data_IF_051692692903
#
_entry.id   IF_051692692903
#
_cell.length_a   1.000
_cell.length_b   1.000
_cell.length_c   1.000
_cell.angle_alpha   90.00
_cell.angle_beta   90.00
_cell.angle_gamma   90.00
#
_symmetry.space_group_name_H-M   'P 1'
#
loop_
_entity.id
_entity.type
_entity.pdbx_description
1 polymer ?
#
# COMPACT_ATOMS: atom_id res chain seq x y z
N UNK A 1 29.05 36.76 -50.56
CA UNK A 1 28.57 37.94 -48.90
C UNK A 1 27.93 37.31 -48.36
N UNK A 2 26.60 36.81 -48.39
CA UNK A 2 25.62 36.18 -47.47
C UNK A 2 26.28 34.60 -47.16
N UNK A 3 26.36 33.46 -47.57
CA UNK A 3 27.43 32.27 -47.07
C UNK A 3 28.52 32.63 -46.25
N UNK A 4 29.33 33.70 -46.26
CA UNK A 4 30.74 33.67 -45.12
C UNK A 4 30.11 34.64 -43.70
N UNK A 5 29.01 35.14 -43.92
CA UNK A 5 28.19 35.85 -43.09
C UNK A 5 27.66 34.81 -41.99
N UNK A 6 27.15 33.52 -42.51
CA UNK A 6 26.61 32.72 -42.23
C UNK A 6 27.31 31.59 -41.33
N UNK A 7 28.17 31.17 -42.42
CA UNK A 7 29.80 30.55 -41.69
C UNK A 7 30.00 31.06 -40.27
N UNK A 8 30.90 32.23 -40.87
CA UNK A 8 31.04 33.36 -39.17
C UNK A 8 30.35 33.28 -37.86
N UNK A 9 29.03 33.19 -38.04
CA UNK A 9 27.86 33.24 -37.48
C UNK A 9 27.68 32.25 -36.60
N UNK A 10 27.68 30.95 -37.07
CA UNK A 10 27.73 29.69 -36.81
C UNK A 10 29.06 29.26 -36.08
N UNK A 11 30.05 29.55 -36.70
CA UNK A 11 31.88 29.54 -35.71
C UNK A 11 31.69 30.28 -34.69
N UNK A 12 31.03 31.42 -34.19
CA UNK A 12 30.73 32.21 -33.26
C UNK A 12 29.95 31.46 -32.04
N UNK A 13 28.82 30.98 -32.80
CA UNK A 13 28.13 30.06 -31.95
C UNK A 13 28.76 28.90 -31.37
N UNK A 14 29.01 28.25 -31.96
CA UNK A 14 30.47 26.86 -31.84
C UNK A 14 31.29 27.55 -30.76
N UNK A 15 31.85 28.34 -31.22
CA UNK A 15 32.82 28.77 -29.77
C UNK A 15 32.22 29.28 -28.35
N UNK A 16 31.20 29.77 -28.38
CA UNK A 16 30.16 30.11 -27.34
C UNK A 16 29.45 29.22 -26.89
N UNK A 17 28.73 28.13 -27.61
CA UNK A 17 28.80 26.83 -26.93
C UNK A 17 30.02 25.84 -26.44
N UNK A 18 30.71 25.91 -27.15
CA UNK A 18 32.19 25.72 -26.62
C UNK A 18 32.94 26.62 -24.96
N UNK A 19 32.83 27.41 -25.46
CA UNK A 19 33.34 29.02 -24.04
C UNK A 19 31.98 27.93 -22.77
N UNK A 20 30.87 27.91 -23.11
CA UNK A 20 29.95 27.63 -22.36
C UNK A 20 29.95 26.30 -21.81
N UNK A 21 30.04 25.42 -22.53
CA UNK A 21 30.60 23.83 -22.00
C UNK A 21 31.66 23.64 -21.25
N UNK A 22 33.14 24.59 -21.57
CA UNK A 22 34.27 25.08 -20.88
C UNK A 22 33.84 25.74 -19.25
N UNK A 23 33.18 26.36 -19.37
CA UNK A 23 32.80 27.42 -18.40
C UNK A 23 31.61 26.71 -17.23
N UNK A 24 30.97 25.09 -17.98
CA UNK A 24 30.14 24.12 -16.95
C UNK A 24 31.57 23.83 -16.66
N UNK A 25 32.03 23.07 -17.32
CA UNK A 25 33.04 22.12 -16.91
C UNK A 25 33.65 22.25 -15.66
N UNK A 26 34.48 23.91 -15.83
CA UNK A 26 35.19 24.62 -15.14
C UNK A 26 34.43 25.26 -13.48
N UNK A 27 32.91 24.92 -13.98
CA UNK A 27 32.01 25.25 -12.77
C UNK A 27 31.68 23.72 -12.59
N UNK A 28 32.62 22.90 -12.58
CA UNK A 28 32.17 21.85 -11.65
C UNK A 28 33.40 22.52 -10.52
N UNK A 29 32.60 23.05 -9.07
CA UNK A 29 32.50 23.51 -8.53
C UNK A 29 33.26 22.46 -7.79
N UNK A 30 34.14 22.13 -7.47
CA UNK A 30 35.04 21.17 -6.49
C UNK A 30 34.67 21.70 -5.08
N UNK A 31 33.69 21.28 -4.38
CA UNK A 31 32.78 21.24 -3.45
C UNK A 31 33.76 21.25 -2.08
N UNK A 32 34.59 22.26 -1.75
CA UNK A 32 35.13 22.12 -0.75
C UNK A 32 35.26 21.73 0.53
N UNK A 33 35.20 20.33 1.07
CA UNK A 33 35.24 20.00 1.98
C UNK A 33 34.69 20.83 3.09
N UNK A 34 33.39 20.91 3.47
CA UNK A 34 32.92 21.29 4.61
C UNK A 34 33.00 20.46 5.98
N UNK A 35 32.69 20.61 6.97
CA UNK A 35 32.39 20.07 7.92
C UNK A 35 31.63 19.05 8.42
N UNK A 36 30.67 18.50 7.43
CA UNK A 36 29.91 17.21 7.11
C UNK A 36 30.77 17.23 6.48
N UNK A 37 31.46 16.88 5.26
CA UNK A 37 32.59 15.95 4.64
C UNK A 37 33.33 15.78 5.32
N UNK A 38 34.33 16.46 5.84
CA UNK A 38 35.15 15.47 7.02
C UNK A 38 34.88 14.94 8.10
N UNK A 39 33.81 15.13 8.69
CA UNK A 39 33.16 13.57 9.38
C UNK A 39 32.67 12.51 8.88
N UNK A 40 32.13 12.82 7.45
CA UNK A 40 32.08 11.49 6.99
C UNK A 40 33.32 10.97 6.37
N UNK A 41 33.92 11.50 5.85
CA UNK A 41 35.51 10.78 5.53
C UNK A 41 35.99 10.12 6.71
N UNK A 42 36.09 10.98 7.47
CA UNK A 42 36.63 10.49 9.17
C UNK A 42 36.56 9.13 9.65
N UNK A 43 34.97 9.10 9.61
CA UNK A 43 33.77 7.70 9.47
C UNK A 43 34.23 6.73 8.76
N UNK A 44 34.18 6.88 7.55
CA UNK A 44 34.30 5.88 6.87
C UNK A 44 36.20 5.42 6.70
N UNK A 45 36.88 6.57 6.95
CA UNK A 45 38.31 6.06 7.00
C UNK A 45 38.76 5.44 8.17
N UNK A 46 37.96 5.34 9.18
CA UNK A 46 37.89 4.82 10.41
C UNK A 46 37.77 3.54 9.87
N UNK A 47 36.72 2.98 9.86
CA UNK A 47 36.45 1.61 9.25
C UNK A 47 37.26 1.01 8.77
N UNK A 48 37.58 1.51 7.48
CA UNK A 48 38.47 1.18 6.53
C UNK A 48 39.83 1.30 7.52
N UNK A 49 40.35 1.73 8.44
CA UNK A 49 41.48 1.39 9.60
C UNK A 49 41.13 0.55 10.30
N UNK A 50 39.87 -0.06 10.22
CA UNK A 50 39.31 -1.22 11.47
C UNK A 50 39.25 -0.43 12.67
N UNK A 51 39.35 1.02 12.63
CA UNK A 51 39.58 1.72 14.61
C UNK A 51 37.99 1.74 15.10
N UNK A 52 37.23 0.92 15.30
CA UNK A 52 36.27 0.91 15.85
C UNK A 52 35.92 2.08 17.13
N UNK A 53 36.84 2.71 17.87
CA UNK A 53 36.23 3.77 18.63
C UNK A 53 36.30 4.71 17.92
N UNK A 54 37.27 4.85 17.38
CA UNK A 54 37.05 6.30 16.62
C UNK A 54 36.12 6.21 15.56
N UNK A 55 35.03 5.31 14.94
CA UNK A 55 34.15 5.10 13.93
C UNK A 55 32.70 5.75 14.83
N UNK A 56 32.79 4.75 16.23
CA UNK A 56 31.80 5.27 17.01
C UNK A 56 31.75 6.46 17.78
N UNK A 57 32.63 6.40 17.95
CA UNK A 57 33.17 8.35 18.80
C UNK A 57 32.44 9.14 17.84
N UNK A 58 32.21 8.70 16.19
CA UNK A 58 32.09 10.02 15.50
C UNK A 58 30.51 10.02 15.01
N UNK A 59 29.48 9.61 15.82
CA UNK A 59 28.38 9.30 16.30
C UNK A 59 27.63 10.47 17.49
N UNK A 60 26.04 10.57 17.11
CA UNK A 60 25.59 10.98 18.20
C UNK A 60 25.11 10.11 19.17
N UNK A 61 25.16 10.67 20.49
CA UNK A 61 24.51 9.67 21.28
C UNK A 61 22.74 9.67 21.04
N UNK A 62 22.29 8.30 20.57
CA UNK A 62 21.08 7.91 19.94
C UNK A 62 20.65 8.20 18.52
N UNK A 63 22.14 8.16 17.93
CA UNK A 63 22.06 8.18 16.70
C UNK A 63 21.42 7.07 15.74
N UNK A 64 20.68 7.13 14.56
CA UNK A 64 20.49 5.76 13.88
C UNK A 64 20.98 6.11 13.04
N UNK A 65 21.68 4.21 13.25
CA UNK A 65 22.16 3.96 11.83
C UNK A 65 21.03 2.58 11.48
N UNK A 66 20.15 2.95 9.83
CA UNK A 66 19.50 2.14 9.10
C UNK A 66 20.18 1.63 7.81
N UNK A 67 20.44 0.65 7.99
CA UNK A 67 20.72 -0.33 6.53
C UNK A 67 19.42 -1.22 5.77
N UNK A 68 18.81 -0.21 5.16
CA UNK A 68 17.49 -0.93 4.63
C UNK A 68 17.59 -2.01 4.26
N UNK A 69 16.37 -2.89 5.20
CA UNK A 69 16.17 -4.25 5.29
C UNK A 69 17.03 -5.24 5.92
N UNK A 70 17.95 -4.79 6.60
CA UNK A 70 18.87 -5.65 7.00
C UNK A 70 19.47 -5.48 8.65
N UNK A 71 19.27 -4.12 8.89
CA UNK A 71 19.71 -3.75 10.75
C UNK A 71 18.80 -2.29 10.72
N UNK A 72 18.21 -1.87 12.16
CA UNK A 72 18.11 -0.47 12.67
C UNK A 72 18.63 -0.77 13.74
N UNK A 73 19.71 0.46 14.40
CA UNK A 73 20.16 0.46 15.61
C UNK A 73 21.17 1.97 15.77
N UNK A 74 20.95 2.37 17.08
CA UNK A 74 21.10 3.22 17.83
C UNK A 74 22.64 3.17 18.11
N UNK A 75 23.36 4.33 18.31
CA UNK A 75 24.64 4.72 19.12
C UNK A 75 24.38 5.06 20.07
N UNK A 76 25.71 4.72 21.13
CA UNK A 76 27.04 4.19 20.59
C UNK A 76 26.62 2.58 20.37
N UNK A 77 26.53 2.11 21.08
CA UNK A 77 26.49 0.50 21.33
C UNK A 77 26.12 -0.22 20.18
N UNK A 78 24.60 -0.29 19.43
CA UNK A 78 24.08 -0.89 18.40
C UNK A 78 24.84 -0.57 16.84
N UNK A 79 25.29 0.38 17.01
CA UNK A 79 26.64 0.60 15.99
C UNK A 79 27.73 0.38 16.03
N UNK A 80 28.32 -0.12 17.51
CA UNK A 80 29.20 -0.68 17.58
C UNK A 80 29.49 -2.29 17.56
N UNK A 81 28.73 -2.75 17.60
CA UNK A 81 28.35 -3.99 17.58
C UNK A 81 27.76 -4.49 16.29
N UNK A 82 27.52 -3.36 15.55
CA UNK A 82 26.89 -3.46 14.19
C UNK A 82 28.63 -3.54 12.87
N UNK A 83 29.16 -2.72 13.57
CA UNK A 83 30.28 -2.28 12.50
C UNK A 83 31.44 -3.35 13.00
N UNK A 84 31.38 -3.62 14.35
CA UNK A 84 32.14 -4.77 14.86
C UNK A 84 32.06 -6.16 14.01
N UNK A 85 30.62 -6.25 13.99
CA UNK A 85 30.02 -7.48 13.38
C UNK A 85 30.54 -7.80 11.84
N UNK A 86 30.62 -6.93 11.13
CA UNK A 86 30.94 -6.56 9.59
C UNK A 86 32.51 -6.57 9.32
N UNK A 87 32.84 -6.25 10.55
CA UNK A 87 34.39 -5.92 10.34
C UNK A 87 34.89 -7.86 10.57
N UNK A 88 34.01 -8.78 11.88
CA UNK A 88 34.47 -10.42 12.08
C UNK A 88 34.34 -11.01 11.34
N UNK A 89 32.99 -10.83 10.68
CA UNK A 89 32.36 -11.38 9.79
C UNK A 89 33.22 -11.49 8.07
N UNK A 90 34.24 -10.78 7.63
CA UNK A 90 34.98 -10.37 6.39
C UNK A 90 36.24 -9.85 7.13
N UNK A 91 37.57 -10.71 7.55
CA UNK A 91 38.68 -10.24 8.37
C UNK A 91 39.49 -9.76 7.40
N UNK A 92 39.76 -9.85 6.19
CA UNK A 92 40.41 -9.18 5.11
C UNK A 92 39.35 -7.92 4.94
N UNK A 93 38.62 -7.59 5.19
CA UNK A 93 37.71 -6.44 4.67
C UNK A 93 38.57 -5.09 4.07
N UNK A 94 38.06 -4.58 2.97
CA UNK A 94 38.99 -3.54 2.18
C UNK A 94 37.82 -2.34 1.96
N UNK A 95 38.07 -1.33 3.07
CA UNK A 95 37.12 -0.49 2.57
C UNK A 95 37.48 0.46 1.39
N UNK A 96 36.32 0.82 0.70
CA UNK A 96 36.82 2.20 -0.04
C UNK A 96 35.94 2.95 -0.47
N UNK A 97 36.15 4.47 -0.21
CA UNK A 97 35.11 5.38 -0.72
C UNK A 97 35.24 5.56 -2.17
N UNK A 98 34.39 5.80 -3.18
CA UNK A 98 34.49 6.07 -4.79
C UNK A 98 34.35 7.26 -4.64
N UNK A 99 32.98 7.81 -4.00
CA UNK A 99 32.79 9.61 -4.26
C UNK A 99 31.69 9.57 -3.09
N UNK A 100 31.81 11.27 -3.15
CA UNK A 100 31.43 11.77 -1.85
C UNK A 100 30.85 13.02 -2.09
N UNK A 101 29.45 13.44 -2.23
CA UNK A 101 28.60 14.69 -1.92
C UNK A 101 27.77 15.52 -1.04
N UNK A 102 27.73 16.58 -0.96
CA UNK A 102 27.46 17.23 0.41
C UNK A 102 26.55 18.42 0.19
N UNK A 103 25.53 18.52 0.96
CA UNK A 103 25.01 19.73 0.71
C UNK A 103 24.22 19.85 2.24
N UNK A 104 24.54 20.80 2.69
CA UNK A 104 24.31 21.68 4.18
C UNK A 104 24.47 20.54 5.44
N UNK A 105 23.99 20.22 5.53
CA UNK A 105 23.90 18.52 7.21
C UNK A 105 24.22 17.02 6.17
N UNK A 106 23.63 17.08 5.35
CA UNK A 106 23.53 15.97 4.74
C UNK A 106 25.07 15.74 3.90
N UNK A 107 25.41 14.30 3.79
CA UNK A 107 26.92 13.60 3.15
C UNK A 107 26.12 12.23 2.46
N UNK A 108 26.28 12.18 0.98
CA UNK A 108 26.00 10.73 0.68
C UNK A 108 27.35 10.63 0.07
N UNK A 109 27.61 9.03 0.28
CA UNK A 109 29.01 8.32 0.28
C UNK A 109 28.70 7.30 -0.07
N UNK A 110 29.20 7.33 -1.72
CA UNK A 110 29.90 6.00 -2.42
C UNK A 110 30.74 4.93 -1.94
N UNK A 111 30.32 4.04 -1.90
CA UNK A 111 31.21 3.01 -1.29
C UNK A 111 31.48 1.64 -1.71
N UNK A 112 32.81 1.02 -1.56
CA UNK A 112 32.91 -0.73 -2.03
C UNK A 112 33.59 -1.11 -1.15
N UNK A 113 32.66 -2.30 -0.44
CA UNK A 113 33.94 -3.61 0.25
C UNK A 113 33.85 -4.35 -0.57
N UNK A 114 35.31 -5.02 -0.50
CA UNK A 114 36.18 -5.82 -0.71
C UNK A 114 36.25 -7.22 0.37
N UNK A 115 36.01 -8.29 0.01
CA UNK A 115 36.98 -9.13 0.90
C UNK A 115 36.60 -10.41 0.93
N UNK A 116 36.78 -11.54 1.67
CA UNK A 116 36.25 -13.01 2.08
C UNK A 116 35.66 -13.00 3.36
N UNK A 117 34.01 -13.32 2.72
CA UNK A 117 33.32 -13.58 3.80
C UNK A 117 33.17 -15.12 4.52
N UNK A 118 34.42 -15.30 5.51
CA UNK A 118 35.13 -16.32 6.21
C UNK A 118 35.66 -15.95 7.64
N UNK A 119 35.07 -15.02 8.11
CA UNK A 119 35.64 -14.86 9.47
C UNK A 119 34.89 -15.15 10.68
N UNK A 120 34.39 -15.32 11.85
CA UNK A 120 33.89 -16.03 12.76
C UNK A 120 32.39 -15.59 13.11
N UNK A 121 32.26 -14.62 12.59
CA UNK A 121 30.88 -13.67 12.47
C UNK A 121 29.66 -13.93 11.84
N UNK A 122 28.34 -13.62 11.47
CA UNK A 122 27.65 -13.84 11.02
C UNK A 122 27.32 -12.32 10.26
N UNK A 123 26.96 -12.72 9.08
CA UNK A 123 26.44 -10.93 8.29
C UNK A 123 25.03 -11.17 7.95
N UNK A 124 24.03 -10.46 8.48
CA UNK A 124 22.45 -10.35 8.71
C UNK A 124 21.99 -11.46 9.01
N UNK A 125 22.83 -12.42 9.94
CA UNK A 125 22.36 -13.71 10.12
C UNK A 125 22.85 -15.01 9.16
N UNK A 126 23.22 -14.87 8.27
CA UNK A 126 24.17 -15.42 7.58
C UNK A 126 25.07 -16.24 7.79
N UNK A 127 25.34 -17.20 7.70
CA UNK A 127 27.01 -17.67 8.74
C UNK A 127 28.13 -17.76 7.04
N UNK A 128 29.35 -17.31 7.23
CA UNK A 128 30.34 -17.65 6.31
C UNK A 128 30.26 -18.98 5.82
N UNK A 129 30.20 -18.21 4.53
CA UNK A 129 30.47 -19.21 2.79
C UNK A 129 32.18 -19.23 2.59
N UNK A 130 32.87 -18.25 3.19
CA UNK A 130 34.24 -18.42 2.23
C UNK A 130 34.39 -17.77 1.13
N UNK A 131 33.21 -17.31 0.43
CA UNK A 131 32.77 -16.70 -0.60
C UNK A 131 34.02 -15.24 -0.49
N UNK A 132 34.44 -14.95 -1.75
CA UNK A 132 35.27 -13.38 -2.07
C UNK A 132 33.47 -12.80 -2.82
N UNK A 133 33.67 -11.48 -1.64
CA UNK A 133 32.50 -10.74 -1.79
C UNK A 133 32.70 -8.90 -2.24
N UNK A 134 32.13 -8.75 -3.54
CA UNK A 134 32.52 -7.36 -3.93
C UNK A 134 31.03 -7.13 -3.26
N UNK A 135 30.87 -5.72 -2.44
CA UNK A 135 29.71 -5.07 -1.97
C UNK A 135 29.83 -3.15 -2.49
N UNK A 136 28.76 -3.07 -3.52
CA UNK A 136 29.00 -1.62 -3.33
C UNK A 136 27.51 -1.06 -2.32
N UNK A 137 27.31 0.46 -2.39
CA UNK A 137 26.41 0.79 -1.23
C UNK A 137 26.31 2.13 -1.53
N UNK A 138 25.23 2.90 -1.37
CA UNK A 138 25.37 4.13 -0.70
C UNK A 138 24.87 4.45 0.70
N UNK A 139 25.48 5.58 1.63
CA UNK A 139 24.97 5.81 2.43
C UNK A 139 24.54 7.56 2.48
N UNK A 140 23.62 8.06 3.34
CA UNK A 140 23.18 9.12 3.22
C UNK A 140 22.72 9.26 4.55
N UNK A 141 24.27 10.13 5.02
CA UNK A 141 24.19 10.70 6.62
C UNK A 141 23.65 12.02 6.57
N UNK A 142 23.12 12.47 8.17
CA UNK A 142 22.71 13.83 8.17
C UNK A 142 23.77 14.04 9.37
N UNK A 143 24.68 14.60 9.36
CA UNK A 143 25.84 15.70 10.40
C UNK A 143 25.15 17.19 10.86
N UNK A 144 25.05 16.91 12.05
CA UNK A 144 25.20 18.11 13.08
C UNK A 144 26.23 18.05 14.39
N UNK A 145 26.50 19.35 14.12
CA UNK A 145 27.67 19.39 15.70
C UNK A 145 28.68 18.71 15.67
N UNK A 146 29.26 18.53 14.45
CA UNK A 146 30.33 17.41 14.06
C UNK A 146 30.21 15.76 14.25
N UNK A 147 28.62 15.41 14.41
CA UNK A 147 28.32 13.88 14.80
C UNK A 147 27.20 13.87 13.91
N UNK A 148 27.67 12.67 13.16
CA UNK A 148 26.48 11.46 13.04
C UNK A 148 25.20 11.16 13.53
N UNK A 149 24.13 12.20 13.33
CA UNK A 149 22.88 11.53 13.72
C UNK A 149 21.79 10.53 13.22
N UNK A 150 22.27 10.43 11.72
CA UNK A 150 21.56 9.29 11.72
C UNK A 150 22.19 9.14 10.00
N UNK A 151 22.38 7.57 9.96
CA UNK A 151 22.74 7.19 8.16
C UNK A 151 22.03 6.07 7.66
N UNK A 152 21.20 6.49 6.71
CA UNK A 152 19.97 5.36 5.78
C UNK A 152 21.35 4.97 4.90
N UNK A 153 21.37 3.55 4.71
CA UNK A 153 22.57 2.68 4.19
C UNK A 153 21.49 2.00 3.22
N UNK A 154 22.32 1.81 1.96
CA UNK A 154 21.83 1.33 0.56
C UNK A 154 22.53 0.13 0.09
N UNK A 155 22.86 -0.91 0.31
CA UNK A 155 23.66 -1.53 -0.31
C UNK A 155 23.13 -2.90 -0.77
N UNK A 156 24.22 -3.37 -2.11
CA UNK A 156 23.40 -4.32 -3.17
C UNK A 156 23.13 -5.55 -2.65
N UNK A 157 22.10 -5.68 -1.83
CA UNK A 157 22.00 -7.12 -0.99
C UNK A 157 21.31 -7.83 -1.89
N UNK A 158 21.00 -7.97 -3.55
CA UNK A 158 20.73 -8.89 -4.36
C UNK A 158 22.50 -9.43 -4.88
N UNK A 159 23.26 -8.36 -5.48
CA UNK A 159 24.32 -8.77 -5.55
C UNK A 159 25.25 -9.62 -4.36
N UNK A 160 25.09 -9.34 -3.06
CA UNK A 160 25.72 -10.23 -2.26
C UNK A 160 25.05 -11.75 -1.84
N UNK A 161 23.78 -11.45 -2.01
CA UNK A 161 22.59 -12.85 -1.86
C UNK A 161 23.49 -13.97 -2.98
N UNK A 162 23.90 -13.37 -4.24
CA UNK A 162 24.09 -13.99 -5.53
C UNK A 162 25.74 -14.47 -5.37
N UNK A 163 26.38 -13.56 -4.60
CA UNK A 163 27.84 -14.08 -4.66
C UNK A 163 28.35 -15.39 -3.91
N UNK A 164 27.40 -15.06 -2.64
CA UNK A 164 27.28 -16.12 -1.21
C UNK A 164 26.28 -17.15 -2.14
N UNK A 165 26.06 -17.45 -3.18
CA UNK A 165 24.92 -19.01 -3.49
C UNK A 165 23.94 -18.95 -3.27
N UNK A 166 23.03 -17.72 -2.23
CA UNK A 166 21.88 -17.53 -1.73
C UNK A 166 20.80 -17.62 -3.01
N UNK A 167 21.30 -16.97 -4.03
CA UNK A 167 20.43 -16.85 -5.22
C UNK A 167 21.37 -16.75 -6.58
N UNK A 168 20.68 -17.60 -7.60
CA UNK A 168 21.32 -17.66 -8.67
C UNK A 168 21.64 -16.29 -9.54
N UNK A 169 22.99 -16.72 -10.27
CA UNK A 169 23.15 -15.68 -10.95
C UNK A 169 22.41 -15.10 -11.91
N UNK A 170 22.47 -13.78 -12.41
CA UNK A 170 21.16 -13.43 -13.72
C UNK A 170 21.51 -14.12 -14.91
N UNK A 171 20.85 -14.47 -15.69
CA UNK A 171 20.90 -15.05 -16.63
C UNK A 171 21.08 -16.56 -17.05
N UNK A 172 20.97 -17.54 -16.02
CA UNK A 172 21.36 -18.60 -15.29
C UNK A 172 19.78 -19.44 -16.02
N UNK A 173 19.84 -20.50 -16.47
CA UNK A 173 18.58 -21.57 -16.06
C UNK A 173 18.35 -21.88 -15.01
N UNK A 174 19.11 -21.54 -14.13
CA UNK A 174 19.23 -21.86 -12.25
C UNK A 174 17.75 -20.43 -11.65
N UNK A 175 18.00 -19.45 -12.33
CA UNK A 175 17.35 -18.02 -11.93
C UNK A 175 15.78 -17.95 -13.27
N UNK A 176 16.24 -18.67 -14.18
CA UNK A 176 14.52 -18.97 -15.07
C UNK A 176 13.98 -20.10 -14.29
N UNK A 177 14.35 -20.94 -13.89
CA UNK A 177 13.63 -21.75 -13.27
C UNK A 177 12.91 -21.63 -12.22
N UNK A 178 13.68 -20.87 -11.48
CA UNK A 178 12.93 -20.82 -9.55
C UNK A 178 11.96 -19.44 -10.38
N UNK A 179 12.47 -18.45 -11.71
CA UNK A 179 11.38 -17.68 -11.71
C UNK A 179 10.18 -17.96 -12.53
N UNK A 180 10.67 -19.34 -13.07
CA UNK A 180 8.95 -20.45 -14.24
C UNK A 180 8.60 -20.76 -12.54
N UNK A 181 8.81 -21.48 -11.71
CA UNK A 181 8.27 -21.84 -10.63
C UNK A 181 7.48 -21.22 -9.64
N UNK A 182 8.00 -19.85 -9.43
CA UNK A 182 7.10 -18.43 -8.57
C UNK A 182 6.11 -18.18 -9.54
N UNK A 183 6.20 -17.93 -11.30
CA UNK A 183 5.13 -17.86 -12.12
C UNK A 183 4.17 -18.86 -11.89
N UNK A 184 4.63 -20.32 -12.15
CA UNK A 184 3.65 -21.23 -11.69
C UNK A 184 2.66 -21.50 -11.11
N UNK A 185 3.28 -21.03 -9.50
CA UNK A 185 2.82 -20.69 -8.00
C UNK A 185 1.24 -19.65 -7.97
N UNK A 186 2.15 -18.50 -8.86
CA UNK A 186 1.44 -16.95 -9.09
C UNK A 186 -0.20 -17.56 -9.85
N UNK A 187 0.28 -18.26 -10.81
CA UNK A 187 -0.86 -18.77 -11.65
C UNK A 187 -1.44 -19.88 -11.01
N UNK A 188 -1.24 -20.67 -10.30
CA UNK A 188 -2.20 -21.59 -9.46
C UNK A 188 -2.89 -20.84 -8.38
N UNK A 189 -2.22 -20.18 -7.31
CA UNK A 189 -3.29 -19.30 -6.80
C UNK A 189 -3.90 -18.26 -7.32
N UNK A 190 -3.61 -17.48 -8.41
CA UNK A 190 -4.92 -16.87 -9.07
C UNK A 190 -6.23 -17.37 -9.66
N UNK A 191 -6.08 -18.80 -9.92
CA UNK A 191 -6.90 -19.79 -10.26
C UNK A 191 -8.37 -19.66 -8.84
N UNK A 192 -7.46 -19.52 -7.92
CA UNK A 192 -8.38 -19.79 -6.75
C UNK A 192 -8.69 -18.34 -5.54
N UNK A 193 -8.06 -17.27 -6.43
CA UNK A 193 -8.31 -16.10 -6.00
C UNK A 193 -10.19 -15.50 -6.52
N UNK A 194 -10.99 -15.36 -5.70
CA UNK A 194 -12.50 -15.24 -6.21
C UNK A 194 -12.27 -13.76 -7.38
N UNK A 195 -13.22 -14.33 -8.50
CA UNK A 195 -14.08 -13.59 -9.35
C UNK A 195 -13.09 -12.26 -9.66
N UNK A 196 -12.17 -11.95 -11.34
CA UNK A 196 -11.64 -11.16 -11.68
C UNK A 196 -13.19 -9.83 -12.23
N UNK A 197 -12.70 -8.60 -12.02
CA UNK A 197 -14.23 -7.53 -12.09
C UNK A 197 -15.09 -7.65 -12.79
N UNK A 198 -16.69 -7.79 -12.73
CA UNK A 198 -17.15 -8.08 -14.10
C UNK A 198 -17.79 -6.83 -14.01
N UNK A 199 -18.20 -6.47 -15.34
CA UNK A 199 -18.93 -5.62 -15.95
C UNK A 199 -20.24 -5.63 -15.82
N UNK A 200 -21.09 -4.38 -15.01
CA UNK A 200 -22.20 -5.10 -14.12
C UNK A 200 -23.51 -3.61 -14.94
N UNK A 201 -22.42 -2.97 -15.25
CA UNK A 201 -23.13 -1.38 -16.45
C UNK A 201 -21.90 -0.94 -16.59
N UNK A 202 -22.48 0.38 -17.55
CA UNK A 202 -21.47 1.17 -18.54
C UNK A 202 -20.61 1.83 -17.15
N UNK A 203 -19.25 2.04 -17.00
CA UNK A 203 -18.30 2.50 -16.72
C UNK A 203 -18.28 2.22 -14.79
N UNK A 204 -19.10 0.58 -14.36
CA UNK A 204 -19.37 0.25 -13.46
C UNK A 204 -19.13 -1.65 -13.60
N UNK A 205 -18.02 -1.82 -12.40
CA UNK A 205 -17.77 -3.12 -12.68
C UNK A 205 -18.03 -3.67 -10.84
N UNK A 206 -18.12 -5.22 -10.93
CA UNK A 206 -18.05 -5.66 -9.37
C UNK A 206 -17.04 -6.56 -9.06
N UNK A 207 -16.17 -6.79 -8.35
CA UNK A 207 -15.32 -7.83 -7.69
C UNK A 207 -15.92 -8.12 -6.49
N UNK A 208 -16.30 -9.91 -6.10
CA UNK A 208 -17.66 -10.06 -5.30
C UNK A 208 -16.67 -11.30 -4.83
N UNK A 209 -16.14 -11.14 -3.26
CA UNK A 209 -15.28 -11.81 -2.01
C UNK A 209 -16.02 -13.26 -1.85
N UNK A 210 -14.87 -13.30 -0.63
CA UNK A 210 -15.66 -14.61 -0.08
C UNK A 210 -14.59 -14.34 1.11
N UNK A 211 -14.80 -14.62 2.09
CA UNK A 211 -16.31 -15.65 2.63
C UNK A 211 -17.03 -14.34 2.81
N UNK A 212 -19.00 -14.64 2.57
CA UNK A 212 -19.71 -13.76 2.43
C UNK A 212 -20.24 -13.04 1.60
N UNK A 213 -19.64 -12.98 0.54
CA UNK A 213 -19.78 -12.54 -0.87
C UNK A 213 -20.59 -10.98 -1.24
N UNK A 214 -19.48 -10.69 -0.77
CA UNK A 214 -19.41 -9.57 -0.45
C UNK A 214 -18.80 -8.42 -1.59
N UNK A 215 -19.78 -7.74 -2.21
CA UNK A 215 -19.69 -6.82 -3.54
C UNK A 215 -19.00 -5.23 -3.22
N UNK A 216 -17.38 -5.22 -4.20
CA UNK A 216 -16.80 -3.82 -4.02
C UNK A 216 -17.01 -3.34 -5.79
N UNK A 217 -17.94 -2.29 -5.67
CA UNK A 217 -17.75 -1.28 -7.31
C UNK A 217 -17.21 -0.99 -7.34
N UNK A 218 -16.56 -0.60 -8.69
CA UNK A 218 -15.52 -0.21 -8.92
C UNK A 218 -15.81 1.18 -10.61
N UNK A 219 -16.05 2.08 -10.42
CA UNK A 219 -17.11 3.09 -11.00
C UNK A 219 -16.61 3.80 -11.92
N UNK A 220 -15.92 3.92 -13.17
CA UNK A 220 -14.92 4.95 -13.99
C UNK A 220 -14.69 6.17 -13.39
N UNK A 221 -14.23 7.29 -12.88
CA UNK A 221 -13.78 8.18 -12.67
C UNK A 221 -12.47 8.71 -12.75
N UNK A 222 -12.35 10.30 -13.44
CA UNK A 222 -11.21 10.48 -13.62
C UNK A 222 -9.82 9.41 -14.59
N UNK A 223 -10.47 8.99 -15.28
CA UNK A 223 -9.07 8.07 -15.76
C UNK A 223 -8.17 6.84 -14.93
N UNK A 224 -9.33 6.61 -13.69
CA UNK A 224 -9.08 5.61 -12.70
C UNK A 224 -10.61 5.23 -12.36
N UNK A 225 -10.64 4.54 -10.88
CA UNK A 225 -11.87 4.53 -10.56
C UNK A 225 -12.29 4.52 -9.48
N UNK A 226 -13.21 5.16 -8.66
CA UNK A 226 -13.97 5.24 -7.23
C UNK A 226 -14.48 3.82 -6.96
N UNK A 227 -13.95 3.74 -5.57
CA UNK A 227 -14.64 1.97 -5.39
C UNK A 227 -15.52 2.48 -4.02
N UNK A 228 -17.20 2.12 -4.42
CA UNK A 228 -18.28 1.85 -3.89
C UNK A 228 -18.07 0.21 -3.06
N UNK A 229 -18.28 0.57 -1.21
CA UNK A 229 -17.45 -0.14 -0.59
C UNK A 229 -16.50 -0.43 -0.78
N UNK A 230 -15.44 -1.21 0.23
CA UNK A 230 -14.35 -1.98 0.05
C UNK A 230 -14.36 -3.68 0.51
N UNK A 231 -15.57 -4.05 0.63
CA UNK A 231 -15.37 -5.44 1.55
C UNK A 231 -14.41 -6.02 2.18
N UNK A 232 -14.58 -7.05 2.11
CA UNK A 232 -13.47 -8.31 3.19
C UNK A 232 -12.39 -7.65 3.59
N UNK A 233 -11.25 -7.98 4.17
CA UNK A 233 -9.55 -7.38 4.13
C UNK A 233 -9.43 -9.08 3.28
N UNK A 234 -9.84 -9.87 3.07
CA UNK A 234 -9.62 -11.03 2.02
C UNK A 234 -9.75 -10.50 0.35
N UNK A 235 -10.54 -9.68 0.28
CA UNK A 235 -10.71 -9.07 -1.30
C UNK A 235 -9.10 -7.93 -1.59
N UNK A 236 -8.10 -7.91 -1.11
CA UNK A 236 -7.56 -6.82 -0.73
C UNK A 236 -6.68 -6.69 -2.32
N UNK A 237 -5.77 -8.24 -2.57
CA UNK A 237 -5.60 -8.11 -3.86
C UNK A 237 -6.49 -8.47 -5.00
N UNK A 238 -7.80 -9.10 -4.89
CA UNK A 238 -8.72 -8.75 -6.16
C UNK A 238 -9.18 -7.43 -6.41
N UNK A 239 -9.23 -6.57 -5.64
CA UNK A 239 -9.80 -5.42 -5.47
C UNK A 239 -8.98 -4.25 -6.44
N UNK A 240 -7.51 -4.18 -5.49
CA UNK A 240 -6.34 -3.92 -6.18
C UNK A 240 -5.93 -4.02 -7.47
N UNK A 241 -5.99 -5.61 -7.86
CA UNK A 241 -5.46 -6.17 -8.82
C UNK A 241 -6.58 -5.59 -10.04
N UNK A 242 -7.92 -5.12 -9.85
CA UNK A 242 -8.96 -4.76 -10.56
C UNK A 242 -9.06 -3.44 -10.68
N UNK A 243 -8.60 -2.57 -9.93
CA UNK A 243 -8.79 -1.21 -9.73
C UNK A 243 -7.43 -0.77 -10.59
N UNK A 244 -6.31 -1.73 -10.52
CA UNK A 244 -5.29 -1.55 -11.29
C UNK A 244 -5.48 -1.59 -13.28
N UNK A 245 -5.64 -2.58 -12.96
CA UNK A 245 -6.43 -3.09 -14.68
C UNK A 245 -7.66 -1.42 -14.95
N UNK A 246 -7.96 -0.64 -14.42
CA UNK A 246 -8.92 0.20 -14.90
C UNK A 246 -8.48 1.76 -14.28
N UNK A 247 -7.12 1.72 -14.26
CA UNK A 247 -6.63 2.99 -14.44
C UNK A 247 -5.72 3.40 -12.59
N UNK A 248 -6.26 2.90 -12.00
CA UNK A 248 -6.00 2.78 -10.31
C UNK A 248 -7.15 3.40 -9.75
N UNK A 249 -7.46 3.07 -8.77
CA UNK A 249 -7.93 3.18 -7.48
C UNK A 249 -8.04 4.83 -7.24
N UNK A 250 -8.62 6.04 -7.31
CA UNK A 250 -8.97 6.95 -6.75
C UNK A 250 -9.09 7.35 -5.41
N UNK A 251 -10.35 6.72 -5.23
CA UNK A 251 -11.24 6.86 -3.51
C UNK A 251 -11.63 5.68 -3.28
N UNK A 252 -12.39 5.76 -2.37
CA UNK A 252 -13.13 4.88 -1.47
C UNK A 252 -13.91 5.84 -1.12
N UNK A 253 -15.64 5.27 -1.32
CA UNK A 253 -16.65 6.17 -0.62
C UNK A 253 -17.24 4.53 -0.07
N UNK A 254 -17.05 4.19 1.25
CA UNK A 254 -17.80 3.45 2.39
C UNK A 254 -19.66 3.85 2.30
N UNK A 255 -20.14 2.54 1.90
CA UNK A 255 -21.23 2.52 2.04
C UNK A 255 -21.79 2.50 3.40
N UNK A 256 -21.18 1.87 4.46
CA UNK A 256 -21.06 2.32 6.05
C UNK A 256 -19.91 1.67 6.62
N UNK A 257 -19.81 1.72 7.66
CA UNK A 257 -18.54 1.69 8.49
C UNK A 257 -18.35 -0.06 8.90
N UNK A 258 -19.17 -0.89 8.11
CA UNK A 258 -19.18 -2.37 9.35
C UNK A 258 -17.81 -3.01 8.58
N UNK A 259 -17.10 -4.03 8.91
CA UNK A 259 -15.96 -4.54 9.45
C UNK A 259 -15.80 -5.23 7.62
N UNK A 260 -16.80 -6.14 7.03
CA UNK A 260 -16.87 -6.61 5.76
C UNK A 260 -17.24 -5.54 4.54
N UNK A 261 -17.31 -4.20 5.06
CA UNK A 261 -17.31 -3.42 3.57
C UNK A 261 -16.18 -2.42 3.89
N UNK A 262 -15.50 -1.95 5.49
CA UNK A 262 -14.29 -1.34 5.14
C UNK A 262 -13.14 -1.96 5.30
N UNK A 263 -13.41 -3.36 4.98
CA UNK A 263 -11.48 -4.48 5.19
C UNK A 263 -10.63 -4.23 4.00
N UNK A 264 -10.61 -3.78 2.64
CA UNK A 264 -9.98 -2.95 1.67
C UNK A 264 -9.20 -2.16 2.12
N UNK A 265 -10.23 -1.21 2.68
CA UNK A 265 -9.73 0.01 2.77
C UNK A 265 -8.59 0.35 3.14
N UNK A 266 -8.27 0.55 4.34
CA UNK A 266 -6.83 0.58 5.18
C UNK A 266 -5.55 -0.10 4.11
N UNK A 267 -5.50 -1.15 2.84
CA UNK A 267 -4.39 -1.34 2.39
C UNK A 267 -4.35 -0.45 1.45
N UNK A 268 -5.03 0.07 0.75
CA UNK A 268 -5.02 0.83 -0.88
C UNK A 268 -4.03 2.15 -0.51
N UNK A 269 -4.37 3.06 0.33
CA UNK A 269 -3.59 3.93 0.83
C UNK A 269 -4.10 4.96 0.00
N UNK A 270 -5.78 5.16 -0.82
CA UNK A 270 -5.96 6.21 -1.06
C UNK A 270 -7.55 7.09 -0.03
N UNK A 271 -7.38 8.22 -0.49
CA UNK A 271 -8.68 8.99 0.07
C UNK A 271 -9.74 8.12 0.54
N UNK A 272 -10.68 8.06 1.60
CA UNK A 272 -11.69 7.39 2.35
C UNK A 272 -12.75 8.27 2.28
N UNK A 273 -13.95 8.14 2.21
CA UNK A 273 -15.00 8.97 2.71
C UNK A 273 -16.08 7.98 2.89
N UNK A 274 -17.16 8.57 3.71
CA UNK A 274 -18.48 7.82 4.50
C UNK A 274 -19.28 8.71 4.43
N UNK A 275 -20.71 8.57 5.00
CA UNK A 275 -21.52 9.53 5.61
C UNK A 275 -21.02 10.26 6.73
N UNK A 276 -21.66 11.51 7.94
CA UNK A 276 -20.81 11.60 8.83
C UNK A 276 -20.94 10.56 9.95
N UNK A 277 -22.07 10.05 9.85
CA UNK A 277 -22.93 9.28 10.57
C UNK A 277 -22.06 7.53 11.05
N UNK A 278 -21.26 7.48 10.00
CA UNK A 278 -20.28 6.29 9.77
C UNK A 278 -18.74 6.62 10.52
N UNK A 279 -18.26 7.89 10.51
CA UNK A 279 -17.18 8.25 10.92
C UNK A 279 -16.47 7.02 12.22
N UNK A 280 -17.04 7.40 13.23
CA UNK A 280 -16.97 6.26 14.67
C UNK A 280 -16.72 4.88 14.47
N UNK A 281 -17.71 4.37 13.45
CA UNK A 281 -17.78 2.91 13.12
C UNK A 281 -16.28 2.50 12.42
N UNK A 282 -16.05 3.45 10.99
CA UNK A 282 -15.03 3.46 10.20
C UNK A 282 -13.62 3.39 10.90
N UNK A 283 -13.76 4.17 11.68
CA UNK A 283 -12.17 5.03 12.24
C UNK A 283 -12.33 4.19 13.75
N UNK A 284 -13.21 3.16 13.86
CA UNK A 284 -13.30 2.84 14.98
C UNK A 284 -14.05 1.35 15.08
N UNK A 285 -15.38 1.36 15.71
CA UNK A 285 -16.14 0.23 16.13
C UNK A 285 -15.95 -0.63 15.61
N UNK A 286 -16.68 -0.78 13.89
CA UNK A 286 -16.88 -1.72 12.59
C UNK A 286 -18.32 -2.29 12.93
N UNK A 287 -19.41 -1.47 13.53
CA UNK A 287 -20.57 -1.45 13.86
C UNK A 287 -20.73 -1.97 15.10
N UNK A 288 -20.34 -2.08 16.20
CA UNK A 288 -20.23 -3.13 17.04
C UNK A 288 -20.42 -2.16 18.06
N UNK A 289 -20.76 -1.04 17.92
CA UNK A 289 -21.19 -0.10 19.18
C UNK A 289 -22.24 0.24 19.29
N UNK A 290 -23.22 -0.41 18.62
CA UNK A 290 -25.01 -0.78 18.28
C UNK A 290 -24.98 -2.07 17.89
N UNK A 291 -24.70 -3.01 17.72
CA UNK A 291 -24.91 -4.75 17.79
C UNK A 291 -24.69 -5.17 19.07
N UNK A 292 -25.81 -6.27 19.52
CA UNK A 292 -26.01 -6.69 20.98
C UNK A 292 -24.26 -7.29 21.38
N UNK A 293 -24.02 -7.04 22.65
CA UNK A 293 -22.34 -7.61 23.39
C UNK A 293 -22.52 -9.06 22.98
N UNK A 294 -21.12 -8.77 22.83
CA UNK A 294 -20.56 -10.42 22.70
C UNK A 294 -21.67 -10.96 20.97
N UNK A 295 -22.34 -10.52 20.30
CA UNK A 295 -23.34 -11.00 19.59
C UNK A 295 -24.04 -12.01 20.01
N UNK A 296 -24.92 -11.38 21.12
CA UNK A 296 -25.58 -12.87 22.13
C UNK A 296 -27.10 -12.45 21.62
N UNK A 297 -26.97 -12.36 19.93
CA UNK A 297 -28.31 -12.84 19.55
C UNK A 297 -27.96 -14.02 18.83
N UNK A 298 -26.72 -14.42 18.50
CA UNK A 298 -26.35 -15.63 17.80
C UNK A 298 -26.31 -16.94 19.04
N UNK A 299 -25.90 -18.20 18.36
CA UNK A 299 -25.77 -19.78 19.02
C UNK A 299 -24.69 -19.28 19.41
N UNK A 300 -24.01 -20.26 20.45
CA UNK A 300 -22.25 -19.98 21.11
C UNK A 300 -21.60 -20.86 20.06
N UNK A 301 -21.62 -21.43 18.98
CA UNK A 301 -20.79 -21.98 18.22
C UNK A 301 -20.13 -21.17 16.91
N UNK A 302 -21.39 -20.09 16.36
CA UNK A 302 -21.85 -19.03 15.67
C UNK A 302 -21.18 -18.47 16.05
N UNK A 303 -21.44 -17.50 16.95
CA UNK A 303 -20.79 -16.35 17.79
C UNK A 303 -19.02 -16.48 17.98
N UNK A 304 -18.72 -18.09 17.79
CA UNK A 304 -17.16 -18.37 17.91
C UNK A 304 -16.56 -18.21 16.47
N UNK A 305 -17.30 -18.65 15.60
CA UNK A 305 -17.01 -18.86 13.98
C UNK A 305 -16.89 -17.12 13.87
N UNK A 306 -18.11 -16.14 14.27
CA UNK A 306 -18.34 -15.28 13.72
C UNK A 306 -17.36 -14.32 13.95
N UNK A 307 -16.20 -14.33 14.95
CA UNK A 307 -15.55 -13.75 16.20
C UNK A 307 -14.02 -14.02 15.21
N UNK A 308 -13.60 -14.80 14.63
CA UNK A 308 -12.69 -15.27 13.50
C UNK A 308 -12.72 -14.70 12.66
N UNK A 309 -13.73 -14.62 12.00
CA UNK A 309 -14.43 -14.22 10.41
C UNK A 309 -14.19 -12.52 10.44
N UNK A 310 -14.57 -12.04 11.61
CA UNK A 310 -14.65 -10.49 11.80
C UNK A 310 -12.65 -10.84 11.79
N UNK A 311 -11.92 -10.61 12.37
CA UNK A 311 -10.15 -11.00 12.87
C UNK A 311 -9.49 -11.20 11.65
N UNK A 312 -9.93 -12.90 10.77
CA UNK A 312 -9.14 -13.01 10.42
C UNK A 312 -9.56 -12.90 8.51
N UNK A 313 -10.61 -12.85 8.59
CA UNK A 313 -11.13 -12.58 7.46
C UNK A 313 -12.02 -10.98 6.45
N UNK A 314 -12.80 -10.51 7.37
CA UNK A 314 -13.31 -9.12 7.17
C UNK A 314 -12.73 -8.00 7.18
N UNK A 315 -12.76 -7.82 8.76
CA UNK A 315 -11.79 -6.61 9.42
C UNK A 315 -10.52 -6.33 8.43
N UNK A 316 -10.26 -5.25 8.11
CA UNK A 316 -8.70 -4.53 7.63
C UNK A 316 -8.35 -4.18 8.60
N UNK A 317 -9.01 -3.86 9.88
CA UNK A 317 -8.71 -2.62 10.95
C UNK A 317 -9.22 -1.37 10.62
N UNK A 318 -9.20 -0.68 11.53
CA UNK A 318 -9.40 0.94 11.65
C UNK A 318 -9.44 1.65 10.54
N UNK A 319 -10.16 2.72 9.35
CA UNK A 319 -9.38 3.20 8.35
C UNK A 319 -9.68 5.22 8.67
N UNK A 320 -8.74 5.77 8.60
CA UNK A 320 -9.74 7.34 8.83
C UNK A 320 -9.86 7.99 7.58
N UNK A 321 -10.63 8.87 8.03
CA UNK A 321 -11.86 9.22 6.85
C UNK A 321 -11.41 10.14 6.66
N UNK A 322 -11.63 10.36 5.41
CA UNK A 322 -10.80 11.92 4.50
C UNK A 322 -11.36 13.08 4.86
N UNK A 323 -12.61 12.73 4.05
CA UNK A 323 -13.87 13.98 4.05
C UNK A 323 -15.35 12.69 4.31
N UNK A 324 -16.42 13.75 4.19
CA UNK A 324 -18.04 13.15 4.39
C UNK A 324 -18.32 13.35 2.51
N UNK A 325 -19.27 12.73 2.83
CA UNK A 325 -20.35 12.45 1.94
C UNK A 325 -21.80 12.66 2.28
N UNK A 326 -23.26 13.41 1.76
CA UNK A 326 -24.16 13.65 2.32
C UNK A 326 -25.16 13.08 1.08
N UNK A 327 -26.39 13.08 1.86
CA UNK A 327 -27.47 12.99 0.59
C UNK A 327 -27.60 14.28 -0.59
N UNK A 328 -27.24 13.65 -1.80
CA UNK A 328 -27.56 14.30 -3.02
C UNK A 328 -26.59 14.95 -3.66
N UNK A 329 -25.63 14.64 -2.89
CA UNK A 329 -23.81 14.65 -3.16
C UNK A 329 -23.70 13.62 -4.62
N UNK A 330 -22.92 14.32 -5.04
CA UNK A 330 -21.96 13.26 -6.71
C UNK A 330 -20.86 12.50 -6.52
N UNK A 331 -21.01 11.48 -6.97
CA UNK A 331 -19.81 10.79 -6.70
C UNK A 331 -20.13 9.81 -8.12
N UNK A 332 -18.50 10.10 -8.51
CA UNK A 332 -18.50 9.25 -10.14
C UNK A 332 -19.65 9.38 -11.19
N UNK A 333 -20.36 10.07 -11.33
CA UNK A 333 -21.82 10.13 -11.90
C UNK A 333 -22.90 9.69 -11.21
N UNK A 334 -22.95 9.51 -10.00
CA UNK A 334 -24.04 9.12 -8.90
C UNK A 334 -24.81 9.96 -8.09
N UNK A 335 -25.79 10.33 -7.86
CA UNK A 335 -26.23 10.80 -6.55
C UNK A 335 -26.27 9.76 -5.21
N UNK A 336 -25.98 10.25 -4.28
CA UNK A 336 -25.66 9.76 -2.77
C UNK A 336 -27.17 9.82 -2.20
N UNK A 337 -27.35 8.72 -1.72
CA UNK A 337 -29.13 8.36 -1.18
C UNK A 337 -28.31 8.09 0.20
N UNK A 338 -29.05 8.58 1.64
CA UNK A 338 -29.11 8.06 2.51
C UNK A 338 -30.34 7.24 2.88
N UNK A 339 -29.64 5.89 3.59
CA UNK A 339 -30.69 4.82 3.43
C UNK A 339 -30.34 4.41 5.24
N UNK A 340 -30.64 5.17 5.98
CA UNK A 340 -30.47 4.73 7.42
C UNK A 340 -31.14 3.40 8.04
N UNK A 341 -30.57 2.61 8.57
CA UNK A 341 -31.13 1.61 9.13
C UNK A 341 -30.16 0.15 9.54
N UNK A 342 -30.16 -0.31 8.94
CA UNK A 342 -28.51 -0.91 8.93
C UNK A 342 -27.19 -0.89 9.20
N UNK A 343 -27.37 0.71 9.08
CA UNK A 343 -26.10 1.12 9.98
C UNK A 343 -26.81 2.48 9.91
N UNK A 344 -26.65 3.75 10.53
CA UNK A 344 -26.91 4.84 10.96
C UNK A 344 -26.93 5.83 9.69
N UNK A 345 -25.55 5.73 9.33
CA UNK A 345 -25.04 6.59 7.94
C UNK A 345 -25.01 5.61 6.61
N UNK A 346 -25.76 4.70 6.60
CA UNK A 346 -25.65 3.82 5.58
C UNK A 346 -26.15 4.51 4.30
N UNK A 347 -25.53 4.82 3.07
CA UNK A 347 -25.73 5.37 1.75
C UNK A 347 -25.72 4.59 0.84
N UNK A 348 -26.36 4.64 0.12
CA UNK A 348 -26.33 4.07 -1.54
C UNK A 348 -26.07 4.98 -2.92
N UNK A 349 -25.38 4.52 -3.96
CA UNK A 349 -25.70 5.36 -4.95
C UNK A 349 -26.57 5.10 -6.39
N UNK A 350 -26.88 5.86 -6.49
CA UNK A 350 -28.35 6.07 -7.49
C UNK A 350 -27.81 6.82 -9.11
N UNK A 351 -27.55 6.35 -10.05
CA UNK A 351 -27.89 6.50 -11.30
C UNK A 351 -29.00 6.86 -12.05
N UNK A 352 -29.13 8.34 -12.37
CA UNK A 352 -30.63 8.55 -13.01
C UNK A 352 -30.82 7.82 -14.24
N UNK A 353 -29.87 7.96 -15.19
CA UNK A 353 -29.31 7.55 -16.43
C UNK A 353 -29.52 6.27 -17.06
N UNK A 354 -29.41 5.22 -15.98
CA UNK A 354 -29.96 3.80 -16.45
C UNK A 354 -30.56 3.13 -15.20
N UNK A 355 -30.74 3.66 -14.58
CA UNK A 355 -31.51 3.36 -13.20
C UNK A 355 -30.97 2.18 -11.92
N UNK A 356 -29.61 2.47 -12.35
CA UNK A 356 -28.69 1.59 -11.25
C UNK A 356 -28.76 1.99 -10.23
N UNK A 357 -28.74 1.15 -9.24
CA UNK A 357 -28.90 1.39 -7.59
C UNK A 357 -27.51 0.85 -7.11
N UNK A 358 -26.90 1.29 -6.42
CA UNK A 358 -25.33 0.43 -5.15
C UNK A 358 -25.98 0.93 -4.20
N UNK A 359 -26.68 -0.50 -3.89
CA UNK A 359 -27.54 -0.09 -2.46
C UNK A 359 -26.87 -0.56 -1.06
N UNK A 360 -25.19 -1.24 -0.97
CA UNK A 360 -24.55 -1.70 -0.30
C UNK A 360 -25.72 -2.65 0.87
N UNK A 361 -25.70 -2.63 2.06
CA UNK A 361 -26.49 -3.49 3.09
C UNK A 361 -28.21 -2.57 3.26
N UNK A 362 -28.33 -1.73 2.29
CA UNK A 362 -29.78 -1.46 2.37
C UNK A 362 -30.71 -3.02 2.49
N UNK A 363 -30.58 -3.53 1.83
CA UNK A 363 -31.03 -5.09 1.46
C UNK A 363 -29.94 -6.37 1.55
N UNK A 364 -30.55 -7.40 1.71
CA UNK A 364 -29.50 -8.47 1.83
C UNK A 364 -30.46 -9.72 0.55
N UNK A 365 -29.62 -10.07 -0.87
CA UNK A 365 -29.73 -11.48 -1.46
C UNK A 365 -29.29 -12.70 -0.95
N UNK A 366 -28.86 -12.28 0.16
CA UNK A 366 -27.95 -13.62 0.98
C UNK A 366 -29.17 -14.19 2.29
N UNK A 367 -29.07 -14.93 2.28
CA UNK A 367 -29.56 -15.66 4.09
C UNK A 367 -28.40 -15.74 5.10
N UNK A 368 -28.92 -16.28 6.04
CA UNK A 368 -27.79 -16.03 7.37
C UNK A 368 -27.07 -17.49 7.27
N UNK A 369 -27.29 -18.92 6.18
CA UNK A 369 -26.03 -19.65 5.72
C UNK A 369 -25.60 -19.54 4.67
N UNK A 370 -25.81 -18.24 4.09
CA UNK A 370 -24.90 -17.70 2.51
C UNK A 370 -25.46 -18.16 1.27
N UNK A 371 -26.57 -18.70 1.31
CA UNK A 371 -27.49 -19.27 0.42
C UNK A 371 -27.76 -17.90 -0.47
N UNK A 372 -28.48 -17.36 -1.88
CA UNK A 372 -29.27 -16.69 -2.29
C UNK A 372 -30.68 -16.97 -1.66
N UNK A 373 -31.24 -15.68 -1.89
CA UNK A 373 -32.46 -15.64 -1.36
C UNK A 373 -32.92 -14.33 -2.17
N UNK A 374 -34.92 -14.06 -1.97
CA UNK A 374 -35.26 -13.14 -2.64
C UNK A 374 -34.94 -12.06 -1.65
N UNK A 375 -34.90 -10.49 -2.03
CA UNK A 375 -34.56 -9.34 -1.41
C UNK A 375 -35.31 -9.52 -0.24
N UNK A 376 -34.34 -9.09 1.37
CA UNK A 376 -35.00 -9.14 2.13
C UNK A 376 -34.47 -7.86 3.22
N UNK A 377 -34.68 -7.75 4.26
CA UNK A 377 -34.00 -6.68 5.57
C UNK A 377 -33.12 -7.42 6.05
N UNK A 378 -32.08 -7.24 6.34
CA UNK A 378 -30.70 -7.89 7.19
C UNK A 378 -30.93 -8.07 8.33
N UNK A 379 -30.58 -9.26 8.82
CA UNK A 379 -30.81 -9.58 9.93
C UNK A 379 -31.08 -8.75 11.44
N UNK A 380 -32.02 -8.62 12.31
CA UNK A 380 -32.18 -7.80 12.57
C UNK A 380 -31.21 -7.49 13.91
N UNK A 381 -30.43 -8.27 14.47
CA UNK A 381 -29.21 -8.49 15.50
C UNK A 381 -28.18 -7.46 14.63
N UNK A 382 -28.37 -7.24 13.35
CA UNK A 382 -26.76 -6.75 12.17
C UNK A 382 -27.42 -4.96 12.14
N UNK A 383 -28.66 -4.87 12.61
CA UNK A 383 -28.94 -3.14 12.06
C UNK A 383 -29.06 -2.82 13.03
N UNK A 384 -28.97 -1.26 12.84
CA UNK A 384 -29.05 -0.22 14.24
C UNK A 384 -30.24 -0.24 14.20
N UNK A 385 -31.17 0.00 13.40
CA UNK A 385 -32.23 0.16 13.51
C UNK A 385 -33.51 -0.52 12.39
N UNK A 386 -33.99 -1.72 12.80
CA UNK A 386 -34.53 -2.57 11.47
C UNK A 386 -35.86 -1.86 10.78
N UNK A 387 -36.99 -1.21 11.66
CA UNK A 387 -37.99 -0.41 11.50
C UNK A 387 -37.69 0.57 10.40
N UNK A 388 -36.39 1.38 10.28
CA UNK A 388 -35.64 2.24 9.52
C UNK A 388 -35.33 1.82 8.64
N UNK A 389 -34.85 0.50 8.57
CA UNK A 389 -34.27 -0.83 7.31
C UNK A 389 -35.46 -0.45 6.30
N UNK A 390 -36.34 -1.07 6.78
CA UNK A 390 -37.63 -1.01 6.37
C UNK A 390 -38.34 -0.14 5.37
N UNK A 391 -38.17 0.84 6.16
CA UNK A 391 -38.43 2.83 5.58
C UNK A 391 -37.38 2.95 4.34
N UNK A 392 -35.64 2.66 4.66
CA UNK A 392 -35.35 2.87 3.62
C UNK A 392 -35.03 1.82 2.25
N UNK A 393 -35.94 0.72 2.33
CA UNK A 393 -35.79 -0.44 1.25
C UNK A 393 -36.96 0.13 1.07
N UNK A 394 -38.14 0.73 1.19
CA UNK A 394 -39.45 2.04 0.68
C UNK A 394 -38.85 2.48 -0.23
N UNK A 395 -37.89 3.45 0.34
CA UNK A 395 -37.90 4.77 -0.20
C UNK A 395 -37.03 4.26 -1.37
N UNK A 396 -35.66 3.30 -1.27
CA UNK A 396 -34.95 2.79 -2.49
C UNK A 396 -36.42 2.07 -3.53
N UNK A 397 -37.37 1.15 -3.40
CA UNK A 397 -37.95 0.75 -4.53
C UNK A 397 -38.65 2.29 -5.10
N UNK A 398 -38.86 3.58 -4.30
CA UNK A 398 -39.97 4.55 -4.79
C UNK A 398 -39.39 5.25 -6.17
N UNK A 399 -37.81 4.67 -6.54
CA UNK A 399 -37.14 5.31 -7.56
C UNK A 399 -37.36 4.47 -8.66
N UNK A 400 -38.02 3.02 -8.89
CA UNK A 400 -38.13 2.26 -9.67
C UNK A 400 -37.16 1.62 -10.10
N UNK A 401 -35.74 1.22 -9.99
CA UNK A 401 -34.38 0.74 -9.86
C UNK A 401 -35.15 -0.17 -11.14
N UNK A 402 -33.99 -0.11 -12.40
CA UNK A 402 -33.54 -1.14 -13.28
C UNK A 402 -33.12 -2.45 -12.57
N UNK A 403 -32.28 -1.98 -11.85
CA UNK A 403 -31.25 -2.64 -11.14
C UNK A 403 -30.77 -2.67 -10.04
N UNK A 404 -30.92 -3.36 -9.04
CA UNK A 404 -30.63 -3.21 -7.67
C UNK A 404 -29.16 -4.08 -6.96
N UNK A 405 -28.06 -3.37 -7.27
CA UNK A 405 -27.14 -4.51 -6.30
C UNK A 405 -26.72 -4.18 -5.10
N UNK A 406 -26.81 -5.50 -4.36
CA UNK A 406 -26.63 -5.08 -2.78
C UNK A 406 -25.14 -5.32 -2.64
N UNK A 407 -24.72 -5.42 -1.14
CA UNK A 407 -23.50 -4.93 -0.14
C UNK A 407 -23.11 -6.55 -0.66
N UNK A 408 -23.83 -7.28 -0.88
CA UNK A 408 -23.52 -9.07 -0.88
C UNK A 408 -24.39 -9.61 -1.46
N UNK A 409 -23.81 -10.14 -2.21
CA UNK A 409 -24.49 -11.85 -3.46
C UNK A 409 -24.56 -11.07 -4.58
N UNK A 410 -26.31 -11.19 -5.25
CA UNK A 410 -26.49 -10.88 -6.62
C UNK A 410 -27.58 -9.95 -6.37
N UNK A 411 -27.73 -9.24 -7.95
CA UNK A 411 -28.59 -7.97 -7.56
C UNK A 411 -30.33 -8.44 -7.67
N UNK A 412 -31.18 -7.22 -7.56
CA UNK A 412 -32.43 -7.64 -8.07
C UNK A 412 -32.55 -7.29 -9.51
N UNK A 413 -33.22 -7.88 -10.27
CA UNK A 413 -33.43 -7.79 -11.80
C UNK A 413 -35.06 -7.64 -11.68
N UNK A 414 -35.67 -7.00 -13.00
CA UNK A 414 -37.00 -7.81 -13.35
C UNK A 414 -37.85 -6.38 -12.44
N UNK A 415 -39.10 -6.67 -11.99
CA UNK A 415 -39.48 -5.99 -11.33
C UNK A 415 -39.02 -5.86 -10.09
N UNK A 416 -37.78 -5.09 -10.04
CA UNK A 416 -37.19 -4.38 -8.74
C UNK A 416 -38.34 -3.79 -7.96
N UNK A 417 -39.15 -3.21 -7.73
CA UNK A 417 -39.86 -2.29 -6.86
C UNK A 417 -40.59 -3.28 -6.42
N UNK A 418 -40.97 -4.45 -7.21
CA UNK A 418 -42.38 -5.30 -6.08
C UNK A 418 -41.53 -6.08 -4.82
N UNK A 419 -40.87 -6.41 -5.38
CA UNK A 419 -39.58 -7.12 -4.82
C UNK A 419 -38.75 -6.67 -3.89
N UNK A 420 -38.98 -5.43 -4.02
CA UNK A 420 -38.10 -4.40 -2.77
C UNK A 420 -39.63 -4.15 -1.63
N UNK A 421 -40.24 -3.51 -2.40
CA UNK A 421 -41.55 -3.12 -1.16
C UNK A 421 -41.95 -4.79 -0.61
N UNK A 422 -42.34 -6.00 -1.52
CA UNK A 422 -42.10 -7.43 -0.46
C UNK A 422 -41.43 -7.16 0.94
N UNK A 423 -39.82 -7.00 -0.15
CA UNK A 423 -38.69 -7.22 1.65
C UNK A 423 -39.33 -6.06 2.49
N UNK A 424 -39.27 -5.26 1.90
CA UNK A 424 -39.73 -4.40 3.72
C UNK A 424 -40.49 -4.65 4.24
N UNK A 425 -41.91 -5.80 3.93
CA UNK A 425 -43.13 -6.00 4.78
C UNK A 425 -42.78 -7.37 5.40
N UNK A 426 -41.34 -8.25 5.09
CA UNK A 426 -41.14 -9.32 5.83
C UNK A 426 -40.62 -9.06 7.03
#
# INVERSE_FOLDING_TARGET
>A
MADEQSAAKTSAKVQEVAANVQQASTRRRRISGGKTESVARRYFDAIAARDLEEAVGLWADGGRENVRGQVEVRAPEGVREFIGGLLDAVPDLRFEVLSMTTQEERCVVQWRISGTFAGPASMNGIAPTGDPIVLEGLDLLTIRDGKIESNDAYPDSIGFARQIGMLPAPGTAAEERLTGAFNARTRVRSRITPGGAELIAEGVWVVQGQPGRCNVYLIEDEGGVTLFDAGARTMVRAVATAAAKLGGARRIVLGHGHTDHRGVAPALGVPVLCHADEVEDAEGSGGFRYWPVDLGGLPAPLRQVHRLMHRYAWDGGPVKISDTVAEGDEVAGFRVLHLPGHAPGLIALWRESDRLALASDCFYTLDMWGRSCAPRVPFPMYNYDTEQARASIRRLAELEPAAAWPGHAKPVTGDVRAQLLAAAES
#
